data_IF_035331650177
#
_entry.id   IF_035331650177
#
_cell.length_a   1.000
_cell.length_b   1.000
_cell.length_c   1.000
_cell.angle_alpha   90.00
_cell.angle_beta   90.00
_cell.angle_gamma   90.00
#
_symmetry.space_group_name_H-M   'P 1'
#
loop_
_entity.id
_entity.type
_entity.pdbx_description
1 polymer ?
#
# COMPACT_ATOMS: atom_id res chain seq x y z
N UNK A 1 -7.85 -22.42 40.57
CA UNK A 1 -8.48 -22.70 39.71
C UNK A 1 -9.68 -21.30 39.26
N UNK A 2 -9.14 -21.27 38.09
CA UNK A 2 -10.17 -20.44 37.17
C UNK A 2 -9.37 -19.27 35.89
N UNK A 3 -8.51 -19.96 35.17
CA UNK A 3 -8.19 -19.56 33.80
C UNK A 3 -7.93 -20.53 32.67
N UNK A 4 -9.19 -21.76 32.50
CA UNK A 4 -9.11 -22.50 31.48
C UNK A 4 -10.25 -21.79 30.62
N UNK A 5 -11.39 -20.94 31.09
CA UNK A 5 -11.65 -20.66 29.85
C UNK A 5 -11.56 -18.91 28.79
N UNK A 6 -10.66 -19.20 28.89
CA UNK A 6 -10.25 -18.15 27.70
C UNK A 6 -9.34 -18.87 26.28
N UNK A 7 -9.60 -19.84 26.36
CA UNK A 7 -8.73 -20.74 25.13
C UNK A 7 -9.44 -20.89 23.76
N UNK A 8 -11.10 -20.91 23.78
CA UNK A 8 -11.27 -20.99 22.56
C UNK A 8 -12.41 -19.79 22.15
N UNK A 9 -11.65 -18.44 21.70
CA UNK A 9 -12.50 -17.82 20.80
C UNK A 9 -12.90 -17.58 19.69
N UNK A 10 -13.74 -18.46 19.12
CA UNK A 10 -13.82 -18.57 17.46
C UNK A 10 -14.97 -17.16 17.57
N UNK A 11 -14.35 -16.19 16.65
CA UNK A 11 -14.73 -14.93 16.14
C UNK A 11 -15.60 -15.30 15.11
N UNK A 12 -16.69 -14.73 14.99
CA UNK A 12 -16.92 -15.21 13.54
C UNK A 12 -17.64 -13.92 12.65
N UNK A 13 -17.36 -13.13 11.90
CA UNK A 13 -18.41 -11.84 11.80
C UNK A 13 -18.76 -12.18 10.09
N UNK A 14 -19.57 -11.98 10.09
CA UNK A 14 -20.52 -11.51 8.91
C UNK A 14 -21.29 -10.47 8.46
N UNK A 15 -21.14 -10.16 6.93
CA UNK A 15 -22.19 -9.00 6.79
C UNK A 15 -22.49 -9.16 5.22
N UNK A 16 -23.30 -7.94 4.65
CA UNK A 16 -23.83 -8.54 3.41
C UNK A 16 -23.31 -7.11 2.53
N UNK A 17 -22.96 -6.76 1.30
CA UNK A 17 -22.88 -5.62 0.61
C UNK A 17 -23.68 -5.81 -0.77
N UNK A 18 -23.16 -4.81 -1.46
CA UNK A 18 -24.08 -5.00 -2.99
C UNK A 18 -23.32 -4.05 -3.33
N UNK A 19 -22.92 -4.34 -4.73
CA UNK A 19 -22.23 -3.19 -5.97
C UNK A 19 -23.37 -3.85 -7.07
N UNK A 20 -22.49 -3.46 -8.00
CA UNK A 20 -23.10 -3.69 -9.33
C UNK A 20 -23.36 -4.77 -9.81
N UNK A 21 -22.47 -6.11 -9.16
CA UNK A 21 -22.35 -7.42 -9.99
C UNK A 21 -23.67 -7.89 -8.69
N UNK A 22 -24.31 -7.16 -7.92
CA UNK A 22 -25.38 -7.60 -7.19
C UNK A 22 -25.40 -7.80 -5.43
N UNK A 23 -26.03 -8.86 -4.45
CA UNK A 23 -25.54 -8.71 -3.48
C UNK A 23 -24.76 -9.48 -2.76
N UNK A 24 -23.42 -9.48 -2.15
CA UNK A 24 -22.95 -10.13 -2.12
C UNK A 24 -22.41 -10.69 -0.01
N UNK A 25 -22.77 -11.85 0.21
CA UNK A 25 -22.19 -12.26 1.24
C UNK A 25 -20.92 -12.49 1.78
N UNK A 26 -20.47 -11.65 2.66
CA UNK A 26 -19.05 -12.48 3.19
C UNK A 26 -18.87 -12.61 4.80
N UNK A 27 -17.75 -13.35 5.03
CA UNK A 27 -17.87 -14.17 6.07
C UNK A 27 -16.59 -14.33 6.42
N UNK A 28 -16.05 -13.90 7.88
CA UNK A 28 -15.17 -13.91 8.35
C UNK A 28 -14.59 -14.84 9.41
N UNK A 29 -14.11 -15.90 9.60
CA UNK A 29 -13.79 -16.43 10.57
C UNK A 29 -12.43 -16.25 11.83
N UNK A 30 -12.24 -15.81 12.87
CA UNK A 30 -10.85 -15.89 13.09
C UNK A 30 -10.95 -16.27 14.27
N UNK A 31 -10.08 -17.49 14.53
CA UNK A 31 -9.46 -18.64 15.56
C UNK A 31 -8.09 -18.67 16.04
N UNK A 32 -7.63 -18.90 16.88
CA UNK A 32 -5.87 -18.72 17.37
C UNK A 32 -5.56 -19.44 16.01
N UNK A 33 -4.37 -19.08 15.62
CA UNK A 33 -3.55 -18.90 14.73
C UNK A 33 -3.83 -19.34 13.38
N UNK A 34 -5.64 -19.33 13.22
CA UNK A 34 -6.39 -19.35 12.11
C UNK A 34 -7.16 -18.55 11.87
N UNK A 35 -7.21 -18.09 10.10
CA UNK A 35 -7.78 -17.30 9.17
C UNK A 35 -8.53 -17.79 8.44
N UNK A 36 -10.40 -18.17 8.60
CA UNK A 36 -11.27 -18.33 7.21
C UNK A 36 -11.91 -17.40 6.78
N UNK A 37 -11.69 -16.89 5.32
CA UNK A 37 -12.10 -15.61 4.52
C UNK A 37 -13.68 -16.40 3.62
N UNK A 38 -15.09 -15.96 3.71
CA UNK A 38 -15.82 -16.87 2.70
C UNK A 38 -16.06 -15.69 1.64
N UNK A 39 -16.55 -15.40 0.88
CA UNK A 39 -17.17 -14.74 0.31
C UNK A 39 -17.96 -15.73 -0.98
N UNK A 40 -19.66 -15.38 -0.94
CA UNK A 40 -20.71 -15.83 -1.53
C UNK A 40 -20.85 -17.45 -1.14
N UNK A 41 -20.48 -18.06 0.06
CA UNK A 41 -20.35 -19.02 0.39
C UNK A 41 -19.10 -20.26 0.09
N UNK A 42 -18.37 -18.98 -0.94
CA UNK A 42 -16.88 -20.44 -1.31
C UNK A 42 -15.73 -19.35 0.03
N UNK A 43 -14.50 -20.36 -0.43
CA UNK A 43 -13.86 -20.16 0.73
C UNK A 43 -12.78 -19.19 -0.27
N UNK A 44 -12.16 -17.51 0.53
CA UNK A 44 -11.91 -16.84 -0.46
C UNK A 44 -10.56 -16.41 0.34
N UNK A 45 -10.03 -15.44 0.50
CA UNK A 45 -8.72 -14.96 0.84
C UNK A 45 -8.88 -13.34 1.04
N UNK A 46 -7.70 -12.91 1.74
CA UNK A 46 -8.01 -11.66 2.60
C UNK A 46 -8.18 -10.50 1.12
N UNK A 47 -7.30 -10.78 0.10
CA UNK A 47 -7.91 -9.97 -0.96
C UNK A 47 -8.78 -9.74 -1.38
N UNK A 48 -9.72 -11.35 -1.29
CA UNK A 48 -11.29 -10.71 -1.97
C UNK A 48 -11.47 -10.07 -1.46
N UNK A 49 -11.90 -10.34 -0.20
CA UNK A 49 -12.19 -10.06 1.41
C UNK A 49 -12.75 -8.39 0.88
N UNK A 50 -11.11 -7.94 0.58
CA UNK A 50 -10.40 -6.46 0.79
C UNK A 50 -11.93 -5.75 -0.52
N UNK A 51 -11.37 -5.95 -1.65
CA UNK A 51 -12.18 -5.87 -2.56
C UNK A 51 -13.50 -5.93 -2.50
N UNK A 52 -14.23 -6.88 -2.05
CA UNK A 52 -15.95 -6.10 -1.63
C UNK A 52 -16.33 -5.43 -0.63
N UNK A 53 -15.21 -5.27 0.28
CA UNK A 53 -15.70 -4.37 1.51
C UNK A 53 -14.04 -3.28 1.91
N UNK A 54 -14.16 -2.39 1.20
CA UNK A 54 -13.32 -1.74 0.83
C UNK A 54 -13.55 -0.68 1.96
N UNK A 55 -12.89 -1.06 3.51
CA UNK A 55 -12.67 0.01 5.07
C UNK A 55 -11.35 0.61 5.09
N UNK A 56 -11.73 1.74 5.35
CA UNK A 56 -10.41 2.53 6.01
C UNK A 56 -10.86 3.00 7.45
N UNK A 57 -10.02 3.07 7.84
CA UNK A 57 -10.23 3.21 9.31
C UNK A 57 -9.22 4.75 10.00
N UNK A 58 -10.10 5.57 10.99
CA UNK A 58 -9.55 6.75 11.37
C UNK A 58 -9.31 6.63 12.69
N UNK A 59 -8.14 6.40 13.19
CA UNK A 59 -8.01 6.14 14.47
C UNK A 59 -7.10 7.30 15.14
N UNK A 60 -6.92 7.31 16.40
CA UNK A 60 -6.50 8.26 17.04
C UNK A 60 -5.00 8.77 16.58
N UNK A 61 -3.92 7.68 15.88
CA UNK A 61 -2.76 7.43 15.84
C UNK A 61 -2.31 7.94 13.95
N UNK A 62 -3.81 8.20 13.36
CA UNK A 62 -3.81 9.01 12.26
C UNK A 62 -2.58 9.36 11.72
N UNK A 63 -2.14 10.22 12.78
CA UNK A 63 -1.00 11.41 12.16
C UNK A 63 -0.06 10.44 11.66
N UNK A 64 0.41 9.52 11.98
CA UNK A 64 1.60 8.56 11.53
C UNK A 64 1.52 8.44 10.25
N UNK A 65 0.42 8.80 9.23
CA UNK A 65 0.54 8.80 7.95
C UNK A 65 1.73 10.25 7.24
N UNK A 66 1.17 11.28 8.85
CA UNK A 66 2.65 12.42 8.01
C UNK A 66 3.80 11.92 8.58
N UNK A 67 3.74 11.61 9.97
CA UNK A 67 5.21 11.84 10.80
C UNK A 67 5.93 10.52 10.32
N UNK A 68 5.46 9.61 10.94
CA UNK A 68 5.85 8.26 10.59
C UNK A 68 6.48 7.40 9.75
N UNK A 69 6.61 6.12 9.62
CA UNK A 69 7.26 5.78 8.92
C UNK A 69 7.44 5.59 7.08
N UNK A 70 7.51 5.70 6.17
CA UNK A 70 7.55 5.37 5.10
C UNK A 70 6.73 3.92 4.56
N UNK A 71 6.83 3.48 5.49
CA UNK A 71 6.38 1.34 5.37
C UNK A 71 4.84 2.24 5.39
N UNK A 72 4.25 2.69 6.00
CA UNK A 72 2.96 3.45 6.43
C UNK A 72 2.24 4.32 5.32
N UNK A 73 3.17 4.74 4.47
CA UNK A 73 2.22 6.04 3.56
C UNK A 73 2.59 4.67 2.70
N UNK A 74 3.38 3.82 2.35
CA UNK A 74 3.46 2.80 0.92
C UNK A 74 1.88 1.59 1.59
N UNK A 75 1.25 1.78 2.58
CA UNK A 75 0.54 0.52 2.62
C UNK A 75 -0.71 1.53 2.43
N UNK A 76 -1.04 2.24 2.40
CA UNK A 76 -1.98 3.44 2.47
C UNK A 76 -2.21 3.82 0.74
N UNK A 77 -0.99 3.96 0.26
CA UNK A 77 -0.68 4.43 -0.94
C UNK A 77 -1.57 2.55 -2.07
N UNK A 78 -0.88 1.63 -1.74
CA UNK A 78 -0.86 0.50 -2.24
C UNK A 78 -1.98 0.23 -1.69
N UNK A 79 -3.18 0.49 -1.26
CA UNK A 79 -4.52 0.09 -0.65
C UNK A 79 -5.20 0.66 -1.50
N UNK A 80 -5.00 2.29 -1.92
CA UNK A 80 -5.81 3.20 -2.86
C UNK A 80 -5.56 2.34 -4.17
N UNK A 81 -4.41 1.96 -4.76
CA UNK A 81 -3.90 1.20 -6.09
C UNK A 81 -4.59 0.23 -5.95
N UNK A 82 -4.33 -0.61 -5.40
CA UNK A 82 -5.15 -2.09 -5.42
C UNK A 82 -6.82 -1.90 -5.32
N UNK A 83 -7.52 -0.91 -4.97
CA UNK A 83 -8.88 -0.71 -4.96
C UNK A 83 -9.57 -0.53 -6.80
N UNK A 84 -8.15 0.80 -6.97
CA UNK A 84 -8.89 1.20 -8.68
C UNK A 84 -7.89 0.67 -9.75
N UNK A 85 -6.92 -0.69 -9.56
CA UNK A 85 -5.64 -0.94 -10.71
C UNK A 85 -5.79 -2.68 -10.11
N UNK A 86 -6.63 -3.28 -10.77
CA UNK A 86 -6.86 -5.06 -10.55
C UNK A 86 -5.61 -6.06 -10.56
N UNK A 87 -4.82 -5.58 -12.01
CA UNK A 87 -3.63 -5.76 -11.86
C UNK A 87 -2.27 -5.44 -10.84
N UNK A 88 -2.68 -4.59 -9.91
CA UNK A 88 -1.39 -4.08 -9.42
C UNK A 88 -0.96 -5.31 -7.95
N UNK A 89 -2.43 -5.83 -7.78
CA UNK A 89 -2.38 -7.38 -6.87
C UNK A 89 -0.96 -7.80 -6.94
N UNK A 90 -1.21 -8.31 -8.44
CA UNK A 90 -0.59 -9.64 -9.09
C UNK A 90 0.80 -8.81 -9.16
N UNK A 91 1.31 -8.05 -10.12
CA UNK A 91 2.43 -6.96 -10.10
C UNK A 91 3.27 -7.16 -8.81
N UNK A 92 2.16 -6.45 -7.55
CA UNK A 92 3.24 -6.54 -6.41
C UNK A 92 4.14 -7.98 -5.61
N UNK A 93 3.16 -8.84 -5.72
CA UNK A 93 3.06 -10.16 -5.47
C UNK A 93 4.19 -10.54 -6.03
N UNK A 94 4.30 -10.66 -7.62
CA UNK A 94 5.44 -10.92 -8.18
C UNK A 94 6.88 -10.56 -8.12
N UNK A 95 6.66 -9.11 -8.05
CA UNK A 95 7.34 -8.45 -7.22
C UNK A 95 8.20 -8.70 -6.12
N UNK A 96 7.08 -9.10 -5.02
CA UNK A 96 8.08 -9.49 -3.66
C UNK A 96 8.54 -10.80 -3.86
N UNK A 97 7.81 -11.71 -4.67
CA UNK A 97 8.66 -12.85 -5.07
C UNK A 97 10.03 -13.01 -5.38
N UNK A 98 10.26 -12.30 -6.47
CA UNK A 98 11.77 -11.90 -6.95
C UNK A 98 12.15 -11.35 -5.69
N UNK A 99 11.99 -10.59 -4.83
CA UNK A 99 13.03 -9.84 -3.66
C UNK A 99 13.07 -10.33 -2.87
N UNK A 100 12.15 -11.42 -2.95
CA UNK A 100 12.42 -12.06 -1.55
C UNK A 100 13.48 -13.13 -1.61
N UNK A 101 13.83 -13.89 -3.28
CA UNK A 101 14.44 -14.62 -3.41
C UNK A 101 16.05 -13.98 -3.74
N UNK A 102 15.93 -12.51 -4.76
CA UNK A 102 17.19 -11.85 -4.24
C UNK A 102 17.82 -11.55 -3.53
N UNK A 103 17.13 -11.51 -1.84
CA UNK A 103 17.55 -11.04 -0.67
C UNK A 103 17.90 -12.50 -0.10
N UNK A 104 17.50 -13.19 -0.63
CA UNK A 104 18.13 -14.64 0.23
C UNK A 104 19.40 -14.81 -1.09
N UNK A 105 19.26 -14.77 -2.22
CA UNK A 105 20.64 -14.98 -2.42
C UNK A 105 21.96 -14.12 -1.93
N UNK A 106 21.76 -12.70 -1.62
CA UNK A 106 22.86 -11.67 -0.99
C UNK A 106 22.99 -12.43 0.49
N UNK A 107 21.97 -12.87 1.58
CA UNK A 107 22.30 -13.26 2.64
C UNK A 107 22.92 -14.57 2.75
N UNK A 108 22.76 -15.75 1.42
CA UNK A 108 23.63 -16.90 1.21
C UNK A 108 25.09 -16.17 1.03
N UNK A 109 25.34 -15.10 0.85
CA UNK A 109 26.95 -14.47 0.06
C UNK A 109 26.83 -15.16 -1.58
N UNK A 110 25.85 -15.82 -2.30
CA UNK A 110 25.79 -16.10 -3.40
C UNK A 110 26.95 -14.98 -4.51
N UNK A 111 27.07 -15.84 -6.00
CA UNK A 111 27.56 -15.04 -6.88
C UNK A 111 26.75 -13.33 -6.96
N UNK A 112 27.46 -12.63 -7.61
CA UNK A 112 26.84 -11.51 -8.36
C UNK A 112 25.72 -11.96 -9.36
N UNK A 113 26.12 -12.96 -10.17
CA UNK A 113 25.31 -13.63 -11.50
C UNK A 113 24.26 -14.03 -11.05
N UNK A 114 24.51 -15.07 -9.63
CA UNK A 114 23.13 -15.80 -9.09
C UNK A 114 22.35 -14.73 -8.73
N UNK A 115 22.69 -13.53 -7.87
CA UNK A 115 22.09 -12.39 -7.57
C UNK A 115 21.42 -11.78 -8.52
N UNK A 116 21.98 -11.61 -9.64
CA UNK A 116 21.48 -10.97 -10.73
C UNK A 116 20.07 -11.31 -11.40
N UNK A 117 20.05 -13.39 -11.91
CA UNK A 117 18.93 -13.63 -12.00
C UNK A 117 17.65 -13.15 -11.93
N UNK A 118 17.42 -12.47 -10.86
CA UNK A 118 16.17 -12.35 -10.12
C UNK A 118 16.34 -10.51 -10.60
N UNK A 119 16.85 -9.79 -11.30
CA UNK A 119 16.93 -8.56 -11.52
C UNK A 119 15.84 -8.19 -12.56
N UNK A 120 15.74 -9.10 -14.25
CA UNK A 120 14.75 -8.70 -14.75
C UNK A 120 13.13 -9.02 -14.26
N UNK A 121 12.89 -10.12 -13.19
CA UNK A 121 11.50 -10.02 -12.99
C UNK A 121 11.42 -8.92 -11.87
N UNK A 122 12.53 -8.75 -10.94
CA UNK A 122 12.26 -7.11 -10.25
C UNK A 122 11.91 -5.95 -11.16
N UNK A 123 12.70 -5.48 -12.38
CA UNK A 123 12.58 -4.82 -13.34
C UNK A 123 11.23 -4.66 -13.42
N UNK A 124 10.75 -6.14 -14.39
CA UNK A 124 9.42 -6.01 -15.08
C UNK A 124 8.14 -5.10 -13.68
N UNK A 125 7.92 -6.31 -12.73
CA UNK A 125 7.15 -6.48 -11.98
C UNK A 125 6.96 -4.76 -10.90
N UNK A 126 8.37 -4.79 -10.67
CA UNK A 126 8.86 -3.36 -9.89
C UNK A 126 8.37 -1.93 -10.60
N UNK A 127 8.86 -1.76 -12.16
CA UNK A 127 8.33 -0.69 -12.79
C UNK A 127 7.10 -0.83 -13.18
N UNK A 128 5.74 -1.87 -13.07
CA UNK A 128 4.49 -1.79 -13.34
C UNK A 128 3.83 -1.06 -11.93
N UNK A 129 4.27 -1.78 -10.89
CA UNK A 129 3.60 -0.87 -9.37
C UNK A 129 4.21 0.25 -9.49
N UNK A 130 5.35 0.82 -9.69
CA UNK A 130 5.69 2.32 -9.73
C UNK A 130 4.68 3.02 -10.74
N UNK A 131 4.65 2.55 -11.81
CA UNK A 131 4.02 3.30 -12.88
C UNK A 131 2.40 3.29 -12.52
N UNK A 132 1.55 2.60 -11.84
CA UNK A 132 0.41 2.49 -11.17
C UNK A 132 0.40 3.23 -10.06
N UNK A 133 1.40 3.22 -9.22
CA UNK A 133 1.36 4.06 -7.67
C UNK A 133 1.26 5.77 -8.92
N UNK A 134 2.50 5.90 -9.51
CA UNK A 134 2.54 7.33 -9.94
C UNK A 134 1.41 8.09 -10.76
N UNK A 135 0.68 7.23 -11.79
CA UNK A 135 -0.36 7.31 -11.82
C UNK A 135 -1.67 7.82 -11.09
N UNK A 136 -1.85 6.72 -9.90
CA UNK A 136 -3.18 6.80 -8.90
C UNK A 136 -2.93 8.81 -8.12
N UNK A 137 -1.25 8.47 -7.92
CA UNK A 137 -1.23 9.86 -7.07
C UNK A 137 -1.36 11.11 -8.34
N UNK A 138 -1.08 11.22 -9.56
CA UNK A 138 -1.58 12.40 -10.37
C UNK A 138 -2.77 12.30 -10.51
N UNK A 139 -3.70 10.98 -10.18
CA UNK A 139 -5.17 11.50 -10.41
C UNK A 139 -5.58 12.13 -8.84
N UNK A 140 -5.19 11.30 -8.06
CA UNK A 140 -5.22 11.85 -6.89
C UNK A 140 -5.48 13.10 -5.78
N UNK A 141 -4.68 13.46 -6.09
CA UNK A 141 -4.09 14.92 -6.17
C UNK A 141 -4.83 15.87 -6.18
N UNK A 142 -5.94 16.09 -7.42
CA UNK A 142 -7.12 16.59 -7.71
C UNK A 142 -8.04 16.50 -6.27
N UNK A 143 -8.31 15.77 -6.30
CA UNK A 143 -9.24 15.30 -5.29
C UNK A 143 -8.56 15.52 -4.23
N UNK A 144 -7.63 15.89 -3.59
CA UNK A 144 -7.28 15.59 -2.05
C UNK A 144 -6.43 17.19 -2.17
N UNK A 145 -5.95 17.84 -3.20
CA UNK A 145 -5.72 19.21 -2.93
C UNK A 145 -7.38 20.09 -2.66
N UNK A 146 -8.18 19.52 -2.90
CA UNK A 146 -9.43 20.25 -2.93
C UNK A 146 -10.47 20.00 -1.28
N UNK A 147 -10.06 18.84 -0.93
CA UNK A 147 -10.54 18.41 0.16
C UNK A 147 -9.56 19.10 1.30
N UNK A 148 -8.15 19.34 1.19
CA UNK A 148 -7.44 19.73 2.21
C UNK A 148 -7.59 21.19 2.23
N UNK A 149 -7.83 21.72 0.97
CA UNK A 149 -8.27 23.64 0.96
C UNK A 149 -9.38 23.74 2.26
N UNK A 150 -10.44 23.14 1.26
CA UNK A 150 -11.82 22.98 2.15
C UNK A 150 -11.69 22.95 3.56
N UNK A 151 -10.85 22.03 4.16
CA UNK A 151 -10.98 21.59 5.79
C UNK A 151 -10.05 21.97 6.44
N UNK A 152 -8.19 22.20 5.60
CA UNK A 152 -7.52 22.89 6.64
C UNK A 152 -7.09 24.57 6.34
N UNK A 153 -8.10 25.21 5.68
CA UNK A 153 -7.31 26.80 5.14
C UNK A 153 -5.98 26.80 4.08
N UNK A 154 -5.81 25.40 3.74
CA UNK A 154 -4.06 25.62 2.95
C UNK A 154 -4.31 23.98 2.02
N UNK A 155 -3.69 24.02 0.94
CA UNK A 155 -3.59 23.01 -0.33
C UNK A 155 -2.55 22.06 0.32
N UNK A 156 -2.42 20.72 0.53
CA UNK A 156 -1.04 19.93 0.37
C UNK A 156 -1.51 19.30 -0.98
N UNK A 157 -0.65 18.46 -1.21
CA UNK A 157 -0.10 17.28 -2.20
C UNK A 157 0.64 16.55 -1.89
N UNK A 158 0.36 15.42 -2.56
CA UNK A 158 1.08 14.11 -2.09
C UNK A 158 2.39 14.40 -3.46
N UNK A 159 3.63 13.51 -3.57
CA UNK A 159 4.60 13.12 -4.19
C UNK A 159 4.83 12.11 -4.23
N UNK A 160 4.80 11.18 -4.94
CA UNK A 160 5.56 9.50 -5.40
C UNK A 160 6.70 9.97 -5.25
N UNK A 161 7.47 9.06 -4.36
CA UNK A 161 8.96 8.71 -4.24
C UNK A 161 9.22 7.52 -4.80
N UNK A 162 10.03 7.20 -6.02
CA UNK A 162 9.84 5.44 -6.95
C UNK A 162 10.91 4.47 -5.65
N UNK A 163 11.78 5.27 -5.17
CA UNK A 163 12.83 4.23 -4.36
C UNK A 163 14.14 3.70 -5.12
N UNK A 164 14.00 4.92 -6.12
CA UNK A 164 15.76 4.63 -6.81
C UNK A 164 15.86 5.95 -7.55
N UNK A 165 16.81 6.87 -7.92
CA UNK A 165 16.99 7.80 -8.70
C UNK A 165 16.24 8.06 -10.25
N UNK A 166 15.45 9.25 -9.92
CA UNK A 166 14.14 9.60 -11.16
C UNK A 166 15.03 9.22 -12.18
N UNK A 167 16.60 9.82 -12.44
CA UNK A 167 17.02 9.63 -14.22
C UNK A 167 17.35 8.15 -13.86
N UNK A 168 17.33 7.09 -13.49
CA UNK A 168 18.12 5.94 -13.88
C UNK A 168 16.52 4.99 -14.00
N UNK A 169 17.22 4.13 -14.67
CA UNK A 169 16.68 2.70 -15.04
C UNK A 169 16.42 1.84 -13.37
N UNK A 170 15.97 1.00 -13.34
CA UNK A 170 15.45 0.33 -12.21
C UNK A 170 16.42 -1.23 -12.49
N UNK A 171 17.14 -1.46 -13.58
CA UNK A 171 17.81 -2.25 -14.01
C UNK A 171 19.43 -1.65 -13.48
N UNK A 172 19.37 -0.61 -13.73
CA UNK A 172 20.83 0.28 -13.32
C UNK A 172 20.96 0.68 -12.24
N UNK A 173 20.62 0.99 -11.42
CA UNK A 173 20.10 1.07 -10.00
C UNK A 173 20.41 -0.27 -9.45
N UNK A 174 19.26 -1.50 -9.16
CA UNK A 174 19.92 -2.55 -8.97
C UNK A 174 21.39 -3.26 -9.39
N UNK A 175 21.59 -3.16 -10.52
CA UNK A 175 23.24 -3.26 -11.04
C UNK A 175 24.10 -2.55 -9.68
N UNK A 176 24.21 -1.06 -9.80
CA UNK A 176 25.02 -0.20 -9.26
C UNK A 176 24.83 -0.44 -7.53
N UNK A 177 23.93 -0.57 -6.98
CA UNK A 177 23.41 -0.83 -5.52
C UNK A 177 24.52 -2.13 -4.99
N UNK A 178 24.55 -3.20 -6.07
CA UNK A 178 24.50 -4.22 -5.34
C UNK A 178 25.88 -4.62 -4.31
N UNK A 179 27.19 -3.91 -4.13
CA UNK A 179 27.91 -3.55 -3.15
C UNK A 179 27.23 -3.15 -1.94
N UNK A 180 26.14 -2.41 -1.84
CA UNK A 180 25.48 -1.73 -0.96
C UNK A 180 24.65 -2.46 -0.57
N UNK A 181 23.89 -3.29 -1.38
CA UNK A 181 22.86 -4.31 -1.16
C UNK A 181 23.62 -5.49 -0.64
N UNK A 182 24.98 -6.01 -0.30
CA UNK A 182 26.08 -7.07 0.36
C UNK A 182 25.97 -6.55 1.69
N UNK A 183 26.38 -5.46 1.98
CA UNK A 183 26.69 -5.03 3.31
C UNK A 183 25.33 -5.06 4.14
N UNK A 184 24.18 -4.71 3.09
CA UNK A 184 23.00 -4.71 4.41
C UNK A 184 21.88 -6.30 4.13
N UNK A 185 22.80 -7.57 3.39
CA UNK A 185 22.04 -7.95 2.82
C UNK A 185 20.81 -8.21 2.36
N UNK A 186 20.56 -7.39 1.96
CA UNK A 186 18.95 -7.06 1.25
C UNK A 186 19.01 -5.36 0.27
N UNK A 187 18.50 -5.57 -0.81
CA UNK A 187 17.93 -4.59 -1.82
C UNK A 187 17.85 -3.19 -1.66
N UNK A 188 18.58 -2.89 -1.90
CA UNK A 188 18.34 -1.00 -1.58
C UNK A 188 17.32 -0.34 -2.32
N UNK A 189 17.12 -0.42 -3.38
CA UNK A 189 16.61 0.36 -4.32
C UNK A 189 15.37 -0.82 -4.84
N UNK A 190 14.42 0.43 -5.25
CA UNK A 190 13.07 -0.52 -5.90
C UNK A 190 11.96 -0.12 -5.61
N UNK A 191 10.68 -0.22 -5.74
CA UNK A 191 9.22 -0.13 -5.36
C UNK A 191 8.80 -0.30 -3.67
N UNK A 192 9.75 -1.27 -3.21
CA UNK A 192 9.66 -1.57 -1.61
C UNK A 192 10.56 -0.55 -1.04
N UNK A 193 11.58 0.42 -1.38
CA UNK A 193 11.78 1.84 -1.18
C UNK A 193 11.38 3.04 -1.32
N UNK A 194 10.75 2.94 -1.85
CA UNK A 194 9.39 4.53 -2.38
C UNK A 194 8.82 4.76 -1.08
N UNK A 195 8.59 5.94 -1.24
CA UNK A 195 7.84 6.86 0.06
C UNK A 195 6.56 7.62 -0.99
N UNK A 196 5.82 7.40 0.03
CA UNK A 196 4.64 9.36 -0.57
C UNK A 196 4.92 9.88 0.41
N UNK A 197 5.24 11.41 0.11
CA UNK A 197 5.95 12.40 0.50
C UNK A 197 4.43 13.35 0.59
N UNK A 198 4.16 14.12 1.97
CA UNK A 198 3.30 15.39 1.54
C UNK A 198 3.84 16.32 1.74
N UNK A 199 3.59 17.77 1.15
CA UNK A 199 4.17 18.57 0.62
C UNK A 199 2.72 20.12 0.72
N UNK A 200 2.85 20.87 1.90
CA UNK A 200 2.29 22.03 1.65
C UNK A 200 3.45 23.27 1.54
N UNK A 201 2.22 24.04 0.43
CA UNK A 201 3.43 25.50 0.14
C UNK A 201 5.22 24.73 -0.44
N UNK A 202 5.16 23.76 -1.01
CA UNK A 202 6.30 23.37 -1.37
C UNK A 202 7.33 22.77 -0.22
N UNK A 203 6.73 22.65 0.47
CA UNK A 203 7.86 21.68 2.07
C UNK A 203 7.00 20.47 2.37
N UNK A 204 7.75 19.44 3.14
CA UNK A 204 6.97 18.54 3.38
C UNK A 204 6.09 18.89 4.77
N UNK A 205 5.00 18.30 4.64
CA UNK A 205 4.31 18.61 5.51
C UNK A 205 4.56 18.45 6.79
N UNK A 206 5.12 17.32 7.31
CA UNK A 206 5.64 17.00 8.88
C UNK A 206 6.33 18.20 9.83
N UNK A 207 6.93 19.00 8.76
CA UNK A 207 7.99 20.52 9.55
C UNK A 207 7.01 21.98 9.28
N UNK A 208 5.51 21.49 8.69
CA UNK A 208 4.95 22.70 8.66
C UNK A 208 3.48 23.29 9.38
N UNK A 209 3.17 21.83 9.38
CA UNK A 209 2.05 21.52 10.32
C UNK A 209 2.15 21.20 11.51
N UNK A 210 1.03 22.34 12.79
CA UNK A 210 0.60 22.12 13.92
C UNK A 210 0.21 20.15 14.16
N UNK A 211 0.74 19.53 14.94
CA UNK A 211 -0.01 18.19 15.31
C UNK A 211 -1.71 17.91 15.36
N UNK A 212 -1.79 19.01 15.57
CA UNK A 212 -3.44 19.14 15.31
C UNK A 212 -4.05 19.04 13.81
N UNK A 213 -3.43 19.55 13.22
CA UNK A 213 -3.19 19.94 11.72
C UNK A 213 -2.86 18.57 10.76
N UNK A 214 -1.81 17.95 11.34
CA UNK A 214 -1.30 16.43 11.38
C UNK A 214 -2.11 15.27 11.31
N UNK A 215 -2.99 15.81 12.01
CA UNK A 215 -4.12 14.79 12.37
C UNK A 215 -5.19 15.06 11.58
N UNK A 216 -5.78 16.62 11.78
CA UNK A 216 -6.74 16.56 10.27
C UNK A 216 -6.50 16.92 9.11
N UNK A 217 -5.32 16.25 8.19
CA UNK A 217 -4.33 15.92 7.11
C UNK A 217 -4.57 14.68 6.88
N UNK A 218 -3.90 14.14 7.88
CA UNK A 218 -4.02 12.80 7.70
C UNK A 218 -5.51 11.80 7.45
N UNK A 219 -6.32 12.68 8.16
CA UNK A 219 -8.01 12.68 7.81
C UNK A 219 -8.71 12.91 6.72
N UNK A 220 -8.23 14.01 6.01
CA UNK A 220 -8.36 14.29 4.58
C UNK A 220 -7.69 13.61 3.44
N UNK A 221 -6.39 13.26 3.78
CA UNK A 221 -6.29 11.94 3.27
C UNK A 221 -6.47 10.91 3.03
N UNK A 222 -7.77 10.32 4.24
CA UNK A 222 -8.01 8.86 3.77
C UNK A 222 -9.72 9.19 3.49
N UNK A 223 -9.95 10.30 3.78
CA UNK A 223 -11.31 10.94 3.51
C UNK A 223 -11.25 11.06 1.95
N UNK A 224 -10.00 11.76 1.45
CA UNK A 224 -9.91 11.99 0.02
C UNK A 224 -9.78 10.26 -1.29
N UNK A 225 -8.87 9.69 -0.41
CA UNK A 225 -8.63 8.60 -0.98
C UNK A 225 -10.13 7.67 -0.89
N UNK A 226 -10.68 7.51 -0.02
CA UNK A 226 -11.88 6.97 -0.22
C UNK A 226 -12.82 7.24 -1.31
N UNK A 227 -13.20 8.67 -1.05
CA UNK A 227 -13.85 9.52 -2.36
C UNK A 227 -13.54 8.78 -3.54
N UNK A 228 -11.77 8.93 -3.84
CA UNK A 228 -11.51 8.82 -4.90
C UNK A 228 -11.72 7.38 -5.44
N UNK A 229 -11.39 6.56 -4.76
CA UNK A 229 -12.30 5.30 -4.63
C UNK A 229 -13.28 4.78 -5.30
N UNK A 230 -14.17 5.25 -4.59
CA UNK A 230 -15.58 5.13 -4.74
C UNK A 230 -16.01 5.90 -6.05
N UNK A 231 -15.64 6.64 -6.94
CA UNK A 231 -15.78 7.33 -7.72
C UNK A 231 -15.04 6.94 -9.02
N UNK A 232 -14.00 6.05 -8.87
CA UNK A 232 -13.56 4.98 -9.68
C UNK A 232 -14.04 3.74 -9.79
N UNK A 233 -15.07 2.72 -8.67
CA UNK A 233 -15.42 2.05 -9.03
C UNK A 233 -16.88 2.09 -9.79
N UNK A 234 -17.20 3.29 -9.09
CA UNK A 234 -18.74 3.95 -9.74
C UNK A 234 -18.59 3.81 -11.32
N UNK A 235 -17.44 4.69 -11.60
CA UNK A 235 -17.21 4.83 -13.12
C UNK A 235 -17.11 3.49 -14.41
N UNK A 236 -16.56 2.75 -13.01
CA UNK A 236 -16.20 1.41 -14.17
C UNK A 236 -17.95 0.82 -14.22
N UNK A 237 -18.83 1.01 -14.16
CA UNK A 237 -20.38 0.73 -14.14
C UNK A 237 -21.41 1.27 -14.67
N UNK A 238 -20.93 2.14 -15.26
CA UNK A 238 -21.59 2.70 -16.77
C UNK A 238 -20.58 2.25 -17.99
#
# INVERSE_FOLDING_TARGET
AECENLCCSRNVLFGETADADGNHRVGVEVAIGQREVRADGESGNGADLARLLPVQVIDPEIHELIQGSPELRRRFLDWGVFHVKHSFLDAWRRYRKALSQRNAALRQGDSDAAVFLWNEALVEHGEAVDRQRAAFIEQFNTIFAAISKENLSFSAICVHKRGWPEKTALSDALHTSIHRDRVFGSTQVGPHRADLSLSVADRRARHRVSRGQQKMLAAALVIAQTRFVAAQVSSELV
#
